data_IF_576662810512
#
_entry.id   IF_576662810512
#
_cell.length_a   1.000
_cell.length_b   1.000
_cell.length_c   1.000
_cell.angle_alpha   90.00
_cell.angle_beta   90.00
_cell.angle_gamma   90.00
#
_symmetry.space_group_name_H-M   'P 1'
#
loop_
_entity.id
_entity.type
_entity.pdbx_description
1 polymer ?
#
# COMPACT_ATOMS: atom_id res chain seq x y z
N UNK A 1 4.56 21.13 6.92
CA UNK A 1 4.35 20.29 6.00
C UNK A 1 5.53 21.47 5.11
N UNK A 2 5.68 22.66 4.13
CA UNK A 2 6.51 23.06 3.52
C UNK A 2 7.59 23.62 4.15
N UNK A 3 7.64 24.09 5.66
CA UNK A 3 8.99 24.61 6.12
C UNK A 3 10.08 23.48 6.38
N UNK A 4 9.42 22.16 6.82
CA UNK A 4 10.56 20.79 7.68
C UNK A 4 10.78 19.78 6.35
N UNK A 5 9.38 19.58 5.59
CA UNK A 5 9.53 18.50 4.62
C UNK A 5 9.26 18.62 2.87
N UNK A 6 9.43 20.02 2.74
CA UNK A 6 9.52 20.76 1.39
C UNK A 6 8.53 20.71 0.50
N UNK A 7 7.71 19.66 1.31
CA UNK A 7 6.38 20.04 0.52
C UNK A 7 5.38 20.68 -0.21
N UNK A 8 4.48 20.22 -1.01
CA UNK A 8 3.54 21.52 -1.37
C UNK A 8 2.00 20.98 -0.87
N UNK A 9 1.54 21.67 -0.30
CA UNK A 9 0.69 20.79 0.27
C UNK A 9 -0.92 21.10 -0.41
N UNK A 10 -1.82 20.56 -1.11
CA UNK A 10 -3.11 21.29 -1.49
C UNK A 10 -3.80 20.83 -0.49
N UNK A 11 -4.45 21.63 0.29
CA UNK A 11 -5.69 21.39 1.28
C UNK A 11 -6.84 21.42 0.40
N UNK A 12 -7.48 20.25 0.78
CA UNK A 12 -8.97 19.96 -0.24
C UNK A 12 -10.20 19.56 1.38
N UNK A 13 -9.84 19.72 2.56
CA UNK A 13 -10.73 20.46 2.96
C UNK A 13 -10.50 21.03 4.80
N UNK A 14 -11.33 21.64 5.02
CA UNK A 14 -11.01 22.47 6.26
C UNK A 14 -11.57 21.78 7.31
N UNK A 15 -11.43 21.53 9.08
CA UNK A 15 -12.00 21.46 10.02
C UNK A 15 -13.29 22.03 10.13
N UNK A 16 -14.14 21.34 10.80
CA UNK A 16 -15.44 22.10 11.63
C UNK A 16 -15.15 21.68 13.26
N UNK A 17 -14.58 22.54 13.93
CA UNK A 17 -14.12 22.52 15.55
C UNK A 17 -12.67 21.67 15.58
N UNK A 18 -12.91 21.83 16.48
CA UNK A 18 -10.99 21.21 16.81
C UNK A 18 -11.20 20.59 18.09
N UNK A 19 -9.97 19.23 18.47
CA UNK A 19 -9.52 18.63 19.34
C UNK A 19 -11.25 17.96 20.07
N UNK A 20 -11.39 17.82 20.84
CA UNK A 20 -12.70 16.93 21.90
C UNK A 20 -14.24 17.92 20.70
N UNK A 21 -14.11 18.98 20.27
CA UNK A 21 -15.23 19.87 19.59
C UNK A 21 -15.00 19.58 17.96
N UNK A 22 -14.29 18.58 17.99
CA UNK A 22 -14.08 18.56 16.30
C UNK A 22 -15.37 17.25 15.80
N UNK A 23 -16.47 18.31 15.00
CA UNK A 23 -17.63 17.33 14.63
C UNK A 23 -17.33 17.09 13.19
N UNK A 24 -17.17 17.48 12.13
CA UNK A 24 -16.87 17.52 10.87
C UNK A 24 -15.70 18.03 9.81
N UNK A 25 -16.10 18.01 8.47
CA UNK A 25 -15.39 19.05 7.55
C UNK A 25 -16.01 19.80 6.59
N UNK A 26 -15.31 20.78 6.11
CA UNK A 26 -15.74 21.41 4.94
C UNK A 26 -15.08 20.77 3.55
N UNK A 27 -15.72 19.81 3.03
CA UNK A 27 -15.19 19.58 2.08
C UNK A 27 -15.11 20.84 0.74
N UNK A 28 -13.48 21.19 0.60
CA UNK A 28 -13.60 22.23 -0.33
C UNK A 28 -13.96 22.21 -1.84
N UNK A 29 -13.75 20.76 -2.26
CA UNK A 29 -13.61 20.68 -3.62
C UNK A 29 -15.57 20.68 -3.85
N UNK A 30 -16.57 20.32 -3.22
CA UNK A 30 -17.83 20.52 -3.36
C UNK A 30 -18.91 21.42 -2.64
N UNK A 31 -17.64 21.80 -2.19
CA UNK A 31 -18.00 23.34 -1.27
C UNK A 31 -19.09 22.89 -0.28
N UNK A 32 -19.06 22.02 0.26
CA UNK A 32 -20.18 21.20 1.65
C UNK A 32 -19.80 20.83 3.12
N UNK A 33 -20.48 20.85 3.71
CA UNK A 33 -19.89 20.59 4.96
C UNK A 33 -20.33 19.09 5.47
N UNK A 34 -19.29 17.89 5.88
CA UNK A 34 -19.68 16.74 6.40
C UNK A 34 -19.68 16.58 7.85
N UNK A 35 -20.62 16.21 8.27
CA UNK A 35 -20.82 16.15 10.18
C UNK A 35 -20.65 14.74 10.43
N UNK A 36 -20.09 14.50 11.10
CA UNK A 36 -20.39 12.70 12.17
C UNK A 36 -20.70 12.94 13.01
N UNK A 37 -22.11 11.35 13.34
CA UNK A 37 -22.56 11.34 14.48
C UNK A 37 -21.40 10.68 15.74
N UNK A 38 -21.48 11.47 16.78
CA UNK A 38 -20.70 10.24 18.01
C UNK A 38 -21.80 9.16 18.42
N UNK A 39 -22.69 8.90 18.10
CA UNK A 39 -23.93 7.98 18.40
C UNK A 39 -23.50 7.02 17.85
N UNK A 40 -23.10 7.27 16.46
CA UNK A 40 -22.94 5.77 15.48
C UNK A 40 -21.27 5.29 15.56
N UNK A 41 -20.59 6.32 16.42
CA UNK A 41 -19.44 6.35 16.37
C UNK A 41 -18.52 6.33 14.91
N UNK A 42 -18.95 7.01 14.25
CA UNK A 42 -18.91 7.62 13.39
C UNK A 42 -19.14 6.59 11.91
N UNK A 43 -19.79 5.80 12.00
CA UNK A 43 -20.17 5.18 10.79
C UNK A 43 -21.17 6.00 9.94
N UNK A 44 -21.68 6.75 10.79
CA UNK A 44 -22.69 7.83 9.91
C UNK A 44 -22.67 8.87 9.87
N UNK A 45 -23.06 9.77 8.81
CA UNK A 45 -22.51 11.17 8.12
C UNK A 45 -23.56 12.01 7.59
N UNK A 46 -23.53 12.91 7.54
CA UNK A 46 -24.46 13.69 6.71
C UNK A 46 -24.06 14.57 6.30
N UNK A 47 -24.38 15.20 4.70
CA UNK A 47 -24.06 16.10 4.22
C UNK A 47 -24.72 17.55 4.05
N UNK A 48 -24.60 18.56 4.33
CA UNK A 48 -25.07 20.01 4.42
C UNK A 48 -24.74 21.07 3.97
N UNK A 49 -25.03 22.21 4.19
CA UNK A 49 -24.58 23.32 3.96
C UNK A 49 -23.67 24.04 4.93
N UNK A 50 -22.56 24.52 4.20
CA UNK A 50 -21.76 25.41 5.37
C UNK A 50 -22.07 25.97 6.02
N UNK A 51 -21.36 25.85 7.41
CA UNK A 51 -22.11 26.57 8.54
C UNK A 51 -21.73 28.39 8.52
N UNK A 52 -22.59 29.08 8.38
CA UNK A 52 -22.30 30.60 8.08
C UNK A 52 -21.01 31.09 8.60
N UNK A 53 -20.71 30.86 10.14
CA UNK A 53 -19.01 31.20 10.36
C UNK A 53 -17.90 30.82 9.80
N UNK A 54 -18.46 29.71 8.41
CA UNK A 54 -17.37 29.27 7.86
C UNK A 54 -17.11 29.15 6.76
N UNK A 55 -18.08 30.12 6.11
CA UNK A 55 -18.20 30.15 4.80
C UNK A 55 -17.29 30.86 4.03
N UNK A 56 -16.84 32.45 4.67
CA UNK A 56 -15.09 32.89 3.82
C UNK A 56 -14.18 32.01 4.27
N UNK A 57 -14.19 31.68 5.74
CA UNK A 57 -12.95 30.82 5.28
C UNK A 57 -12.83 29.95 4.05
N UNK A 58 -13.72 29.31 3.95
CA UNK A 58 -14.16 28.28 3.14
C UNK A 58 -13.75 28.64 1.59
N UNK A 59 -14.40 29.48 1.48
CA UNK A 59 -14.09 30.16 0.11
C UNK A 59 -12.78 30.63 -0.15
N UNK A 60 -12.22 31.11 0.89
CA UNK A 60 -10.59 31.75 0.45
C UNK A 60 -9.51 30.28 0.86
N UNK A 61 -9.93 28.95 1.57
CA UNK A 61 -9.20 27.91 1.07
C UNK A 61 -9.88 26.84 -0.08
N UNK A 62 -10.70 27.34 -0.91
CA UNK A 62 -11.38 26.69 -2.19
C UNK A 62 -10.66 27.83 -2.75
N UNK A 63 -10.55 28.25 -3.00
CA UNK A 63 -9.39 29.53 -4.07
C UNK A 63 -8.44 29.21 -4.32
N UNK A 64 -7.56 29.28 -2.49
CA UNK A 64 -6.26 28.45 -2.88
C UNK A 64 -5.84 27.29 -3.55
N UNK A 65 -7.18 26.31 -3.25
CA UNK A 65 -6.79 24.89 -4.05
C UNK A 65 -6.96 24.90 -4.98
N UNK A 66 -8.27 25.49 -5.79
CA UNK A 66 -8.01 25.68 -7.02
C UNK A 66 -6.97 26.61 -7.85
N UNK A 67 -5.89 27.46 -7.00
CA UNK A 67 -5.00 27.91 -7.57
C UNK A 67 -3.95 27.13 -7.59
N UNK A 68 -3.63 26.32 -6.44
CA UNK A 68 -2.60 25.29 -6.09
C UNK A 68 -3.01 23.99 -7.49
N UNK A 69 -4.33 23.63 -8.14
CA UNK A 69 -4.75 22.38 -8.59
C UNK A 69 -3.86 22.69 -10.07
N UNK A 70 -4.39 24.79 -10.63
CA UNK A 70 -4.32 25.59 -11.67
C UNK A 70 -2.66 25.23 -12.13
N UNK A 71 -1.81 25.23 -10.93
CA UNK A 71 -0.49 25.41 -10.98
C UNK A 71 -0.34 23.52 -11.70
N UNK A 72 -0.86 22.96 -11.97
CA UNK A 72 -0.47 21.54 -12.29
C UNK A 72 -0.71 21.22 -13.68
N UNK A 73 -2.24 22.44 -14.19
CA UNK A 73 -2.90 21.93 -15.50
C UNK A 73 -2.68 23.41 -16.43
N UNK A 74 -2.00 23.36 -16.96
CA UNK A 74 -2.07 24.74 -18.02
C UNK A 74 -3.61 25.23 -18.74
N UNK A 75 -4.71 24.10 -18.78
CA UNK A 75 -6.09 24.35 -19.76
C UNK A 75 -7.02 24.76 -18.43
N UNK A 76 -6.33 24.60 -16.74
CA UNK A 76 -6.81 24.82 -15.47
C UNK A 76 -6.69 25.83 -15.63
N UNK A 77 -5.58 26.50 -15.49
CA UNK A 77 -4.98 28.00 -15.05
C UNK A 77 -5.48 28.89 -16.35
N UNK A 78 -5.09 28.68 -17.72
CA UNK A 78 -6.35 29.91 -18.44
C UNK A 78 -7.23 30.12 -17.77
N UNK A 79 -8.14 28.65 -17.87
CA UNK A 79 -9.79 29.30 -17.10
C UNK A 79 -9.75 29.89 -15.54
N UNK A 80 -8.61 29.60 -15.00
CA UNK A 80 -8.42 30.25 -13.52
C UNK A 80 -8.36 32.02 -13.90
N UNK A 81 -7.71 32.36 -14.49
CA UNK A 81 -6.95 33.95 -15.47
C UNK A 81 -8.33 34.19 -16.15
N UNK A 82 -9.17 33.84 -16.62
CA UNK A 82 -10.28 34.61 -17.73
C UNK A 82 -11.72 34.46 -16.78
N UNK A 83 -11.92 33.24 -16.26
CA UNK A 83 -13.35 33.13 -15.33
C UNK A 83 -13.27 31.69 -14.27
N UNK A 84 -12.65 32.55 -12.97
CA UNK A 84 -12.40 30.65 -11.86
C UNK A 84 -14.15 30.25 -11.98
N UNK A 85 -15.27 31.24 -12.39
CA UNK A 85 -16.35 30.74 -11.69
C UNK A 85 -17.00 29.70 -12.61
N UNK A 86 -16.30 29.44 -13.83
CA UNK A 86 -16.73 28.29 -14.81
C UNK A 86 -15.82 27.45 -15.00
N UNK A 87 -14.62 27.35 -13.74
CA UNK A 87 -14.13 26.01 -13.36
C UNK A 87 -15.33 25.10 -12.84
N UNK A 88 -14.98 23.73 -13.03
CA UNK A 88 -16.44 22.23 -12.56
C UNK A 88 -15.34 21.61 -11.66
N UNK A 89 -16.04 20.79 -10.90
CA UNK A 89 -15.52 19.65 -9.51
C UNK A 89 -14.50 18.92 -10.26
N UNK A 90 -15.04 18.52 -11.30
CA UNK A 90 -14.32 17.36 -11.92
C UNK A 90 -13.21 18.03 -12.77
N UNK A 91 -12.88 19.18 -13.39
CA UNK A 91 -11.70 19.95 -13.53
C UNK A 91 -10.76 19.95 -12.40
N UNK A 92 -11.53 20.20 -10.95
CA UNK A 92 -10.29 20.56 -10.25
C UNK A 92 -9.77 19.24 -9.78
N UNK A 93 -10.86 18.10 -9.80
CA UNK A 93 -10.08 16.82 -9.22
C UNK A 93 -9.04 15.94 -10.39
N UNK A 94 -9.37 16.70 -11.96
CA UNK A 94 -8.20 15.98 -12.62
C UNK A 94 -6.75 16.52 -12.55
N UNK A 95 -6.81 17.88 -11.76
CA UNK A 95 -5.77 18.45 -11.92
C UNK A 95 -5.28 17.95 -10.58
N UNK A 96 -5.82 18.20 -9.35
CA UNK A 96 -5.15 17.61 -7.86
C UNK A 96 -4.82 16.24 -8.01
N UNK A 97 -5.28 15.75 -9.23
CA UNK A 97 -4.79 14.10 -9.18
C UNK A 97 -3.48 13.86 -10.07
N UNK A 98 -3.51 15.17 -11.12
CA UNK A 98 -2.27 15.02 -12.29
C UNK A 98 -1.23 15.45 -11.35
N UNK A 99 -1.31 16.41 -10.36
CA UNK A 99 -0.31 17.60 -9.80
C UNK A 99 0.04 16.15 -8.39
N UNK A 100 -1.26 15.46 -8.34
CA UNK A 100 -0.44 14.21 -7.03
C UNK A 100 0.19 13.03 -7.86
N UNK A 101 -0.22 12.80 -9.01
CA UNK A 101 0.97 11.30 -9.59
C UNK A 101 2.38 11.73 -10.48
N UNK A 102 2.10 13.41 -10.15
CA UNK A 102 3.74 13.76 -10.62
C UNK A 102 4.18 14.14 -9.57
N UNK A 103 3.88 14.02 -8.24
CA UNK A 103 4.33 14.67 -7.05
C UNK A 103 4.31 15.92 -6.93
N UNK A 104 4.29 16.89 -7.70
CA UNK A 104 3.81 18.09 -7.49
C UNK A 104 3.10 19.09 -6.54
N UNK A 105 2.68 18.16 -5.78
CA UNK A 105 1.22 18.24 -4.55
C UNK A 105 0.96 16.96 -4.07
N UNK A 106 0.81 17.33 -2.54
CA UNK A 106 0.33 16.78 -1.24
C UNK A 106 -1.47 16.86 -0.78
N UNK A 107 -2.37 16.37 -1.51
CA UNK A 107 -3.41 16.66 -0.80
C UNK A 107 -4.02 16.25 0.45
N UNK A 108 -4.44 17.42 0.83
CA UNK A 108 -4.25 17.25 2.45
C UNK A 108 -6.00 17.56 3.25
N UNK A 109 -5.65 16.20 3.87
CA UNK A 109 -7.50 16.11 4.21
C UNK A 109 -7.22 16.23 6.20
N UNK A 110 -8.26 16.26 6.98
CA UNK A 110 -8.26 16.47 8.44
C UNK A 110 -9.12 15.66 9.05
N UNK A 111 -9.29 14.67 9.90
CA UNK A 111 -9.82 13.98 10.62
C UNK A 111 -9.51 12.96 11.92
N UNK A 112 -10.73 12.43 12.69
CA UNK A 112 -10.30 11.97 13.80
C UNK A 112 -10.39 10.11 13.57
N UNK A 113 -9.32 9.71 13.32
CA UNK A 113 -9.15 8.16 12.91
C UNK A 113 -9.83 7.76 14.41
N UNK A 114 -9.53 7.72 15.62
CA UNK A 114 -9.84 7.66 16.85
C UNK A 114 -11.50 7.43 17.01
N UNK A 115 -11.81 8.57 16.63
CA UNK A 115 -13.43 9.19 16.36
C UNK A 115 -14.02 8.33 15.48
N UNK A 116 -13.23 7.47 14.34
CA UNK A 116 -13.90 7.25 13.11
C UNK A 116 -14.74 8.51 12.23
N UNK A 117 -14.23 9.73 12.85
CA UNK A 117 -14.16 10.65 11.73
C UNK A 117 -13.73 11.17 10.58
N UNK A 118 -14.22 11.16 9.16
CA UNK A 118 -13.43 12.06 8.15
C UNK A 118 -12.58 10.35 7.28
N UNK A 119 -12.44 8.98 8.00
CA UNK A 119 -12.42 7.97 7.57
C UNK A 119 -12.67 7.68 6.06
N UNK A 120 -14.49 7.66 6.16
CA UNK A 120 -14.62 7.38 4.74
C UNK A 120 -14.13 8.25 3.66
N UNK A 121 -14.68 9.49 4.05
CA UNK A 121 -13.75 10.80 3.22
C UNK A 121 -12.19 10.34 2.67
N UNK A 122 -11.82 10.30 3.66
CA UNK A 122 -9.91 9.59 3.66
C UNK A 122 -9.99 8.80 2.38
N UNK A 123 -10.90 7.67 2.06
CA UNK A 123 -10.37 6.71 1.47
C UNK A 123 -10.77 6.84 0.01
N UNK A 124 -12.27 7.75 0.14
CA UNK A 124 -12.85 7.94 -1.14
C UNK A 124 -12.13 9.00 -1.97
N UNK A 125 -11.14 9.90 -1.26
CA UNK A 125 -9.64 10.68 -1.51
C UNK A 125 -8.44 9.78 -1.73
N UNK A 126 -8.26 8.85 -1.38
CA UNK A 126 -7.33 7.55 -1.33
C UNK A 126 -7.64 7.28 -3.21
N UNK A 127 -8.73 6.69 -3.25
CA UNK A 127 -9.35 6.00 -4.39
C UNK A 127 -9.21 7.25 -5.69
N UNK A 128 -9.64 8.26 -5.03
CA UNK A 128 -9.49 10.00 -6.45
C UNK A 128 -8.15 9.78 -6.70
N UNK A 129 -7.42 10.61 -5.41
CA UNK A 129 -6.03 11.20 -6.27
C UNK A 129 -4.78 10.04 -5.80
N UNK A 130 -4.70 9.21 -5.64
CA UNK A 130 -3.61 8.06 -5.73
C UNK A 130 -3.45 7.31 -6.72
N UNK A 131 -1.97 6.69 -7.24
CA UNK A 131 -2.15 5.78 -8.50
C UNK A 131 -2.64 4.65 -8.23
N UNK A 132 -3.42 4.00 -9.27
CA UNK A 132 -3.57 2.89 -9.34
C UNK A 132 -2.42 2.23 -10.48
N UNK A 133 -2.29 0.97 -10.20
CA UNK A 133 -1.22 0.24 -10.87
C UNK A 133 -1.26 0.24 -12.65
N UNK A 134 -2.03 0.64 -12.79
CA UNK A 134 -2.52 1.32 -14.60
C UNK A 134 -1.85 2.95 -14.38
N UNK A 135 -1.19 3.73 -13.45
CA UNK A 135 -0.97 4.72 -13.73
C UNK A 135 0.55 4.83 -13.32
N UNK A 136 1.34 3.80 -13.00
CA UNK A 136 2.70 3.36 -12.62
C UNK A 136 3.32 3.26 -13.99
N UNK A 137 4.62 3.10 -14.01
CA UNK A 137 5.51 2.68 -15.21
C UNK A 137 5.17 1.17 -14.94
N UNK A 138 5.34 0.33 -16.14
CA UNK A 138 5.42 -1.27 -16.22
C UNK A 138 6.92 -1.69 -15.17
N UNK A 139 5.98 -3.05 -14.24
CA UNK A 139 7.48 -3.17 -13.81
C UNK A 139 8.28 -4.22 -14.39
N UNK A 140 9.43 -3.50 -14.29
CA UNK A 140 11.20 -3.76 -14.71
C UNK A 140 11.27 -5.40 -14.21
N UNK A 141 12.06 -6.14 -14.80
CA UNK A 141 12.81 -7.18 -14.29
C UNK A 141 13.89 -7.54 -15.38
N UNK A 142 14.78 -8.28 -14.95
CA UNK A 142 15.45 -9.60 -15.83
C UNK A 142 15.44 -10.68 -15.62
N UNK A 143 15.76 -10.88 -17.03
CA UNK A 143 15.36 -12.21 -17.85
C UNK A 143 16.34 -13.33 -17.17
N UNK A 144 16.58 -14.45 -16.22
CA UNK A 144 18.09 -14.88 -15.89
C UNK A 144 18.49 -15.98 -16.48
N UNK A 145 17.67 -15.87 -17.90
CA UNK A 145 18.61 -16.86 -18.87
C UNK A 145 19.27 -16.10 -19.86
N UNK A 146 18.61 -15.22 -20.48
CA UNK A 146 19.63 -13.91 -20.89
C UNK A 146 20.33 -12.85 -20.60
N UNK A 147 19.65 -12.66 -19.59
CA UNK A 147 20.29 -11.60 -18.87
C UNK A 147 20.05 -9.89 -19.16
N UNK A 148 18.95 -10.06 -20.22
CA UNK A 148 18.20 -8.76 -20.58
C UNK A 148 16.66 -8.42 -19.75
N UNK A 149 17.01 -7.25 -19.95
CA UNK A 149 15.91 -6.48 -18.73
C UNK A 149 14.34 -6.71 -20.06
N UNK A 150 13.64 -6.94 -18.79
CA UNK A 150 11.84 -6.99 -19.60
C UNK A 150 11.24 -6.43 -18.96
N UNK A 151 9.88 -5.76 -19.63
CA UNK A 151 8.98 -5.02 -18.61
C UNK A 151 7.61 -5.82 -18.86
N UNK A 152 7.05 -6.01 -17.93
CA UNK A 152 5.46 -6.08 -17.29
C UNK A 152 4.61 -5.63 -17.18
N UNK A 153 3.60 -5.36 -17.86
CA UNK A 153 2.30 -4.66 -18.04
C UNK A 153 1.52 -5.23 -16.87
N UNK A 154 0.89 -3.75 -16.32
CA UNK A 154 -0.38 -4.45 -15.02
C UNK A 154 -1.47 -4.84 -15.61
N UNK A 155 -1.69 -6.15 -16.50
CA UNK A 155 -2.76 -6.89 -17.05
C UNK A 155 -2.68 -8.33 -16.47
N UNK A 156 -4.08 -8.85 -16.82
CA UNK A 156 -4.15 -10.22 -16.13
C UNK A 156 -3.70 -11.26 -17.36
N UNK A 157 -4.11 -10.84 -18.47
CA UNK A 157 -3.67 -11.46 -20.04
C UNK A 157 -2.08 -11.30 -20.54
N UNK A 158 -1.15 -10.93 -19.49
CA UNK A 158 0.38 -10.77 -19.44
C UNK A 158 0.67 -12.08 -18.97
N UNK A 159 1.81 -12.14 -19.53
CA UNK A 159 2.60 -13.33 -18.32
C UNK A 159 2.92 -13.22 -16.50
N UNK A 160 2.42 -13.95 -15.89
CA UNK A 160 2.45 -13.74 -14.50
C UNK A 160 4.12 -13.33 -14.01
N UNK A 161 3.92 -12.42 -13.41
CA UNK A 161 4.93 -11.63 -12.21
C UNK A 161 4.69 -11.50 -10.79
N UNK A 162 5.41 -11.79 -9.98
CA UNK A 162 4.52 -11.65 -8.41
C UNK A 162 6.23 -11.47 -7.64
N UNK A 163 6.23 -10.92 -6.83
CA UNK A 163 7.13 -10.68 -5.67
C UNK A 163 6.27 -11.47 -4.02
N UNK A 164 7.04 -11.64 -3.83
CA UNK A 164 7.05 -12.21 -2.36
C UNK A 164 7.90 -11.51 -1.69
N UNK A 165 7.18 -11.11 -0.84
CA UNK A 165 7.50 -9.56 0.27
C UNK A 165 7.47 -10.29 1.49
N UNK A 166 6.71 -11.18 2.04
CA UNK A 166 6.81 -11.25 3.24
C UNK A 166 6.61 -12.53 3.92
N UNK A 167 7.31 -13.02 4.65
CA UNK A 167 6.53 -14.62 5.27
C UNK A 167 6.08 -14.65 6.47
N UNK A 168 5.16 -14.96 7.18
CA UNK A 168 4.57 -15.13 8.13
C UNK A 168 4.34 -16.66 8.84
N UNK A 169 4.32 -16.60 10.13
CA UNK A 169 3.43 -18.01 10.39
C UNK A 169 2.79 -17.84 10.57
N UNK A 170 1.15 -18.46 10.38
CA UNK A 170 0.23 -18.69 10.95
C UNK A 170 -0.05 -19.67 11.73
N UNK A 171 -0.74 -19.83 13.11
CA UNK A 171 -1.05 -20.82 13.93
C UNK A 171 -1.99 -21.81 13.60
N UNK A 172 -2.74 -22.05 12.76
CA UNK A 172 -3.79 -22.69 11.71
C UNK A 172 -3.23 -22.92 10.17
N UNK A 173 -3.03 -21.84 9.53
CA UNK A 173 -2.62 -22.58 8.18
C UNK A 173 -1.12 -22.66 7.58
N UNK A 174 -0.08 -22.37 8.99
CA UNK A 174 1.11 -22.82 8.96
C UNK A 174 1.88 -21.35 8.15
N UNK A 175 2.65 -21.94 6.88
CA UNK A 175 3.62 -20.96 6.83
C UNK A 175 2.47 -20.05 5.67
N UNK A 176 2.52 -18.78 5.54
CA UNK A 176 2.01 -17.84 4.92
C UNK A 176 2.81 -16.62 4.10
N UNK A 177 2.93 -16.88 2.68
CA UNK A 177 3.27 -15.61 1.88
C UNK A 177 2.79 -14.93 1.31
N UNK A 178 2.59 -13.43 1.69
CA UNK A 178 2.01 -12.42 0.97
C UNK A 178 3.10 -12.35 0.12
N UNK A 179 2.59 -11.76 -1.20
CA UNK A 179 2.97 -11.50 -2.28
C UNK A 179 1.75 -10.55 -3.53
N UNK A 180 2.62 -9.57 -3.93
CA UNK A 180 2.04 -8.39 -4.73
C UNK A 180 1.96 -9.41 -6.40
N UNK A 181 1.35 -9.28 -7.08
CA UNK A 181 1.26 -9.74 -8.73
C UNK A 181 1.65 -8.32 -9.02
N UNK A 182 2.14 -7.95 -10.07
CA UNK A 182 2.30 -7.41 -10.64
C UNK A 182 2.12 -7.28 -12.03
N UNK A 183 1.88 -8.67 -12.82
CA UNK A 183 1.49 -8.60 -14.47
C UNK A 183 0.82 -10.23 -14.15
N UNK A 184 -0.06 -10.57 -15.14
CA UNK A 184 -0.74 -11.96 -15.30
C UNK A 184 -1.59 -12.13 -13.80
N UNK A 185 -1.77 -13.14 -13.38
CA UNK A 185 -3.09 -13.80 -12.51
C UNK A 185 -2.23 -14.90 -11.85
N UNK A 186 -2.47 -15.22 -10.46
CA UNK A 186 -2.18 -16.03 -9.62
C UNK A 186 -3.41 -17.03 -9.32
N UNK A 187 -3.89 -18.29 -9.53
CA UNK A 187 -5.14 -18.99 -9.44
C UNK A 187 -4.60 -20.22 -8.18
N UNK A 188 -5.69 -20.17 -7.53
CA UNK A 188 -5.52 -21.29 -6.27
C UNK A 188 -5.24 -22.55 -6.79
N UNK A 189 -4.83 -23.24 -6.44
CA UNK A 189 -4.72 -25.23 -7.27
C UNK A 189 -3.53 -25.11 -7.72
N UNK A 190 -3.21 -24.05 -8.66
CA UNK A 190 -1.98 -24.21 -9.60
C UNK A 190 -0.57 -24.32 -9.18
N UNK A 191 0.50 -24.58 -10.34
CA UNK A 191 1.53 -24.22 -10.02
C UNK A 191 1.93 -22.73 -10.48
N UNK A 192 3.30 -22.62 -9.77
CA UNK A 192 3.67 -21.16 -9.94
C UNK A 192 5.45 -21.61 -9.77
N UNK A 193 6.50 -21.15 -10.76
CA UNK A 193 7.90 -21.03 -11.29
C UNK A 193 7.96 -19.44 -9.87
N UNK A 194 9.59 -20.45 -9.10
CA UNK A 194 9.93 -19.24 -8.48
C UNK A 194 11.58 -19.40 -9.10
N UNK A 195 12.22 -18.52 -9.34
CA UNK A 195 13.20 -18.09 -10.44
C UNK A 195 14.33 -18.38 -8.85
N UNK A 196 14.59 -18.20 -7.90
CA UNK A 196 15.82 -18.34 -6.90
C UNK A 196 15.70 -19.91 -7.48
N UNK A 197 14.72 -20.90 -6.90
CA UNK A 197 14.98 -22.33 -6.15
C UNK A 197 14.95 -22.74 -7.65
N UNK A 198 13.90 -22.12 -9.04
CA UNK A 198 14.23 -23.00 -9.87
C UNK A 198 13.24 -24.07 -9.97
N UNK A 199 12.06 -24.29 -9.58
CA UNK A 199 11.30 -24.97 -8.91
C UNK A 199 10.29 -24.42 -9.17
N UNK A 200 8.98 -25.72 -9.29
CA UNK A 200 7.96 -25.49 -9.34
C UNK A 200 7.04 -25.26 -7.95
N UNK A 201 6.35 -24.29 -7.40
CA UNK A 201 5.82 -24.13 -6.23
C UNK A 201 4.11 -24.11 -6.33
N UNK A 202 3.62 -24.93 -5.27
CA UNK A 202 2.03 -25.23 -5.50
C UNK A 202 1.32 -24.18 -4.75
N UNK A 203 0.71 -23.84 -5.09
CA UNK A 203 -0.10 -22.42 -4.53
C UNK A 203 -1.44 -23.18 -4.19
N UNK A 204 -1.83 -23.58 -2.88
CA UNK A 204 -2.77 -24.70 -2.40
C UNK A 204 -3.97 -23.93 -2.45
N UNK A 205 -3.85 -22.86 -1.38
CA UNK A 205 -4.77 -22.11 -1.85
C UNK A 205 -4.42 -20.09 -1.32
N UNK A 206 -5.43 -19.64 -1.42
CA UNK A 206 -5.55 -17.87 -1.44
C UNK A 206 -5.97 -17.71 -0.65
N UNK A 207 -5.56 -16.24 -0.35
CA UNK A 207 -5.87 -15.64 0.86
C UNK A 207 -6.21 -14.11 0.28
N UNK A 208 -7.24 -13.43 0.21
CA UNK A 208 -7.17 -11.56 0.84
C UNK A 208 -7.29 -11.60 1.66
N UNK A 209 -6.51 -11.01 2.23
CA UNK A 209 -6.15 -10.81 4.28
C UNK A 209 -6.66 -9.29 4.75
N UNK A 210 -7.58 -8.84 5.54
CA UNK A 210 -8.07 -8.55 6.23
C UNK A 210 -7.79 -8.50 7.61
N UNK A 211 -6.87 -7.64 8.29
CA UNK A 211 -6.76 -7.99 9.32
C UNK A 211 -5.95 -9.23 9.51
N UNK A 212 -6.74 -9.77 10.58
CA UNK A 212 -6.70 -11.37 11.12
C UNK A 212 -7.22 -12.58 10.43
N UNK A 213 -8.31 -11.78 9.62
CA UNK A 213 -9.06 -12.35 8.55
C UNK A 213 -8.57 -12.58 7.44
N UNK A 214 -8.89 -13.95 7.24
CA UNK A 214 -8.10 -14.51 5.80
C UNK A 214 -9.75 -15.15 5.08
N UNK A 215 -9.91 -14.45 4.13
CA UNK A 215 -10.93 -14.47 3.31
C UNK A 215 -9.95 -15.63 1.93
N UNK A 216 -10.62 -16.68 1.88
CA UNK A 216 -10.24 -17.75 0.72
C UNK A 216 -10.98 -16.67 -0.60
N UNK A 217 -9.51 -17.02 -1.56
CA UNK A 217 -10.24 -16.11 -3.28
C UNK A 217 -9.03 -17.29 -3.65
N UNK A 218 -10.00 -17.77 -5.18
CA UNK A 218 -9.59 -18.36 -6.52
C UNK A 218 -8.50 -17.92 -7.16
N UNK A 219 -8.73 -16.57 -7.10
CA UNK A 219 -7.60 -15.59 -7.82
C UNK A 219 -7.37 -14.30 -7.26
N UNK A 220 -5.81 -13.89 -7.20
CA UNK A 220 -5.29 -12.66 -7.34
C UNK A 220 -4.73 -12.07 -8.83
N UNK A 221 -5.04 -11.10 -8.82
CA UNK A 221 -4.87 -10.26 -9.82
C UNK A 221 -3.46 -9.45 -10.03
N UNK A 222 -3.21 -9.23 -11.78
CA UNK A 222 -2.18 -8.01 -11.61
C UNK A 222 -2.64 -6.49 -10.51
N UNK A 223 -1.54 -5.88 -10.16
CA UNK A 223 -2.32 -4.80 -9.01
C UNK A 223 -2.44 -5.20 -7.45
N UNK A 224 -3.08 -6.46 -7.24
CA UNK A 224 -3.63 -7.01 -5.73
C UNK A 224 -2.01 -7.59 -5.37
N UNK A 225 -2.74 -7.33 -3.92
CA UNK A 225 -1.48 -8.06 -2.74
C UNK A 225 -2.67 -9.26 -2.27
N UNK A 226 -2.31 -10.46 -2.27
CA UNK A 226 -2.62 -11.72 -1.89
C UNK A 226 -1.99 -12.41 -0.53
N UNK A 227 -2.23 -13.46 -0.38
CA UNK A 227 -1.61 -14.26 0.74
C UNK A 227 -2.04 -15.89 -0.18
N UNK A 228 -0.37 -16.95 0.13
CA UNK A 228 -1.04 -17.99 -0.51
C UNK A 228 -0.17 -18.90 0.58
N UNK A 229 -1.04 -20.32 0.31
CA UNK A 229 -0.31 -21.41 1.25
C UNK A 229 0.06 -22.78 0.70
N UNK A 230 1.49 -23.26 0.97
CA UNK A 230 1.44 -24.71 0.39
C UNK A 230 2.55 -24.49 -0.91
N UNK A 231 3.70 -23.14 -0.21
CA UNK A 231 5.19 -23.21 -1.11
C UNK A 231 5.51 -24.11 -0.09
N UNK A 232 6.89 -24.74 -0.38
CA UNK A 232 7.61 -25.27 -0.16
C UNK A 232 9.08 -24.73 0.18
N UNK A 233 9.79 -24.14 -0.90
CA UNK A 233 10.68 -23.25 -0.68
C UNK A 233 10.67 -22.14 -1.25
N UNK A 234 10.40 -21.29 -0.30
CA UNK A 234 10.23 -19.64 -0.62
C UNK A 234 10.82 -19.00 0.17
N UNK A 235 11.19 -17.68 0.08
CA UNK A 235 11.74 -16.63 0.69
C UNK A 235 11.24 -15.21 0.25
N UNK A 236 11.57 -14.53 1.21
CA UNK A 236 11.28 -12.92 1.22
C UNK A 236 11.94 -12.49 -0.08
N UNK A 237 11.43 -12.00 -1.00
CA UNK A 237 12.45 -11.02 -1.92
C UNK A 237 12.19 -12.85 -3.69
N UNK A 238 11.37 -13.50 -3.40
CA UNK A 238 11.90 -14.23 -4.23
C UNK A 238 10.67 -13.82 -5.42
N UNK A 239 10.87 -13.93 -6.42
CA UNK A 239 10.04 -13.79 -7.58
C UNK A 239 9.39 -14.98 -8.06
N UNK A 240 7.98 -14.60 -8.31
CA UNK A 240 7.29 -15.95 -8.57
C UNK A 240 6.82 -15.61 -10.47
N UNK A 241 6.72 -16.76 -10.91
CA UNK A 241 6.46 -16.19 -12.56
C UNK A 241 6.22 -16.99 -13.32
N UNK A 242 5.60 -17.07 -14.88
CA UNK A 242 5.47 -18.47 -15.57
C UNK A 242 6.92 -18.94 -15.95
N UNK A 243 6.56 -20.17 -16.14
CA UNK A 243 8.41 -20.96 -16.45
C UNK A 243 8.37 -20.69 -17.26
N UNK A 244 7.79 -20.24 -19.15
CA UNK A 244 8.18 -20.05 -20.47
C UNK A 244 8.47 -18.54 -20.68
N UNK A 245 8.06 -17.93 -19.69
CA UNK A 245 8.41 -16.28 -19.45
C UNK A 245 9.00 -16.12 -18.07
N UNK A 246 10.33 -16.53 -17.53
CA UNK A 246 10.78 -16.25 -16.70
C UNK A 246 11.38 -14.73 -16.37
N UNK A 247 11.38 -14.28 -15.36
CA UNK A 247 11.84 -13.01 -14.83
C UNK A 247 11.98 -12.76 -13.85
N UNK A 248 12.80 -11.62 -13.49
CA UNK A 248 13.33 -12.08 -11.72
C UNK A 248 13.09 -10.21 -11.29
N UNK A 249 12.16 -9.99 -10.78
CA UNK A 249 11.92 -8.58 -10.63
C UNK A 249 13.25 -8.05 -9.45
N UNK A 250 13.47 -7.10 -9.18
CA UNK A 250 14.36 -6.43 -8.62
C UNK A 250 14.25 -6.61 -6.77
N UNK A 251 15.58 -7.83 -6.19
CA UNK A 251 15.32 -8.25 -5.26
C UNK A 251 15.65 -6.77 -4.27
N UNK A 252 14.76 -7.45 -3.20
CA UNK A 252 14.88 -6.42 -1.81
C UNK A 252 16.31 -6.44 -1.49
N UNK A 253 16.90 -5.28 -1.01
CA UNK A 253 18.36 -5.05 -0.06
C UNK A 253 17.47 -5.06 1.09
N UNK A 254 18.77 -6.01 2.04
CA UNK A 254 18.27 -5.77 3.48
C UNK A 254 19.26 -5.52 3.84
N UNK A 255 19.62 -4.42 5.15
CA UNK A 255 20.61 -4.13 6.03
C UNK A 255 21.32 -5.55 7.13
N UNK A 256 22.64 -5.27 7.10
CA UNK A 256 22.92 -6.37 7.63
C UNK A 256 22.64 -6.63 9.45
N UNK A 257 22.67 -7.38 9.91
CA UNK A 257 22.06 -7.48 11.62
C UNK A 257 23.42 -6.70 12.24
N UNK A 258 23.20 -6.03 13.10
CA UNK A 258 23.95 -4.60 13.66
C UNK A 258 24.18 -5.50 15.47
N UNK A 259 23.17 -6.17 15.85
CA UNK A 259 23.21 -6.95 17.42
C UNK A 259 23.68 -8.22 17.16
N UNK A 260 24.19 -8.92 17.82
CA UNK A 260 24.47 -10.54 18.38
C UNK A 260 23.83 -10.53 19.60
N UNK A 261 23.19 -11.57 20.16
CA UNK A 261 22.75 -12.31 21.27
C UNK A 261 22.91 -13.74 21.53
N UNK A 262 23.63 -14.07 22.29
CA UNK A 262 23.54 -15.72 22.58
C UNK A 262 22.48 -15.91 23.43
N UNK A 263 22.12 -17.27 22.91
CA UNK A 263 20.64 -17.58 23.42
C UNK A 263 21.26 -19.04 23.57
N UNK A 264 20.10 -19.62 25.16
CA UNK A 264 20.37 -20.91 25.37
C UNK A 264 19.36 -21.55 25.84
N UNK A 265 18.69 -22.76 25.46
CA UNK A 265 17.97 -23.34 25.88
C UNK A 265 17.63 -23.57 27.40
N UNK A 266 16.49 -23.12 28.36
CA UNK A 266 16.46 -23.13 29.94
C UNK A 266 16.81 -25.00 30.24
N UNK A 267 16.29 -25.82 29.56
CA UNK A 267 16.76 -27.00 29.80
C UNK A 267 16.84 -27.74 28.44
N UNK A 268 17.44 -28.56 28.56
CA UNK A 268 17.43 -29.92 27.59
C UNK A 268 16.47 -30.16 26.41
N UNK A 269 14.83 -30.57 26.99
CA UNK A 269 14.36 -30.96 26.72
C UNK A 269 13.52 -29.51 25.43
N UNK A 270 14.01 -28.47 25.87
CA UNK A 270 13.69 -27.14 24.82
C UNK A 270 14.38 -26.69 23.71
N UNK A 271 15.95 -27.44 23.51
CA UNK A 271 16.66 -27.20 22.41
C UNK A 271 16.11 -27.89 21.52
N UNK A 272 15.23 -28.82 20.80
CA UNK A 272 14.32 -28.90 20.09
C UNK A 272 13.22 -27.88 19.14
N UNK A 273 12.69 -27.12 20.67
CA UNK A 273 11.85 -26.22 20.20
C UNK A 273 12.55 -24.77 19.92
N UNK A 274 13.76 -24.63 20.25
CA UNK A 274 14.70 -23.08 20.28
C UNK A 274 14.93 -23.45 19.26
N UNK A 275 15.65 -24.60 18.50
CA UNK A 275 15.81 -24.13 17.36
C UNK A 275 14.85 -24.44 16.02
N UNK A 276 13.67 -24.94 16.15
CA UNK A 276 12.66 -24.59 15.47
C UNK A 276 12.00 -23.42 15.64
N UNK A 277 12.09 -22.80 16.77
CA UNK A 277 11.90 -21.41 16.96
C UNK A 277 12.66 -20.36 15.95
N UNK A 278 14.05 -20.33 15.75
CA UNK A 278 14.71 -19.85 14.96
C UNK A 278 14.92 -19.84 13.94
N UNK A 279 14.43 -21.13 13.67
CA UNK A 279 14.88 -21.50 11.91
C UNK A 279 13.34 -20.54 11.50
N UNK A 280 11.85 -20.19 12.45
CA UNK A 280 10.87 -19.68 12.13
C UNK A 280 10.77 -18.57 11.81
N UNK A 281 11.55 -17.74 12.83
CA UNK A 281 12.38 -16.49 12.63
C UNK A 281 13.37 -15.77 11.40
N UNK A 282 13.97 -16.94 11.63
CA UNK A 282 14.65 -16.81 9.99
C UNK A 282 14.07 -16.50 8.68
N UNK A 283 13.21 -17.67 9.13
CA UNK A 283 12.19 -17.08 8.05
C UNK A 283 11.65 -15.99 7.38
N UNK A 284 11.12 -15.40 8.56
CA UNK A 284 10.20 -14.39 8.76
C UNK A 284 10.68 -13.12 8.73
N UNK A 285 12.27 -13.00 8.98
CA UNK A 285 12.78 -11.64 8.59
C UNK A 285 13.99 -11.87 8.06
N UNK A 286 14.30 -11.48 6.80
CA UNK A 286 15.43 -11.90 6.63
C UNK A 286 16.98 -11.06 7.01
N UNK A 287 16.71 -10.12 7.67
CA UNK A 287 17.18 -9.86 8.67
C UNK A 287 17.83 -10.47 9.59
N UNK A 288 17.55 -11.57 10.19
CA UNK A 288 17.68 -12.13 11.49
C UNK A 288 18.50 -13.55 10.86
N UNK A 289 19.62 -13.43 11.61
CA UNK A 289 20.66 -14.69 11.17
C UNK A 289 20.83 -15.36 12.54
N UNK A 290 20.65 -16.50 12.60
CA UNK A 290 21.53 -18.02 13.26
C UNK A 290 22.73 -18.39 13.08
N UNK A 291 23.45 -18.09 14.01
CA UNK A 291 25.11 -18.58 13.91
C UNK A 291 25.27 -19.29 15.05
N UNK A 292 26.23 -20.53 14.84
CA UNK A 292 26.42 -20.98 16.19
C UNK A 292 28.13 -21.00 16.39
N UNK A 293 28.65 -20.20 17.54
CA UNK A 293 30.03 -19.86 17.20
C UNK A 293 30.91 -21.69 17.42
N UNK A 294 31.92 -21.89 16.55
CA UNK A 294 32.58 -23.33 16.72
C UNK A 294 33.68 -22.92 17.93
N UNK A 295 33.89 -22.20 18.15
CA UNK A 295 34.59 -22.50 19.36
C UNK A 295 33.77 -22.28 21.12
N UNK A 296 32.77 -21.80 21.20
CA UNK A 296 32.36 -21.64 22.19
C UNK A 296 31.16 -23.02 22.47
N UNK A 297 30.11 -22.77 21.18
CA UNK A 297 29.47 -23.88 20.61
C UNK A 297 27.71 -23.15 20.96
N UNK A 298 28.04 -22.23 21.34
CA UNK A 298 26.93 -21.20 21.67
C UNK A 298 25.97 -20.71 20.58
N UNK A 299 24.77 -20.46 20.17
CA UNK A 299 23.78 -20.19 19.46
C UNK A 299 23.34 -18.61 19.20
#
# INVERSE_FOLDING_TARGET
MKAILGANPCVISIPIGAEENFKGIVDLIKMKAIFWHDETMGAEYEVDDIPAELQDEAQEWHDKMVETAAECDEALMEKFFEDPSSITEEEIVAAIRKGTLAMDIVPMTQGSSFKNKGVQTLLDYVCMFLPSPLDTPNIVGTNPETGEEEDRKPSEEEHTSALAFKIATDPYVGRLTFFRVYSGKVEAGSYIYNTRSRKKERVSRLFQMHSNHQNPVEVISAGDIGAGVGFKDIHTGDTLCDEDAPIVLESMDFPDPVIGIAVEPKTQKDLDKLSQGLAKLAEEDPTFTVKTDEQSGQT
#
